data_IF_491233609830
#
_entry.id   IF_491233609830
#
_cell.length_a   1.000
_cell.length_b   1.000
_cell.length_c   1.000
_cell.angle_alpha   90.00
_cell.angle_beta   90.00
_cell.angle_gamma   90.00
#
_symmetry.space_group_name_H-M   'P 1'
#
loop_
_entity.id
_entity.type
_entity.pdbx_description
1 polymer ?
#
# COMPACT_ATOMS: atom_id res chain seq x y z
N UNK A 1 -2.04 -13.51 -12.91
CA UNK A 1 -3.06 -12.83 -12.13
C UNK A 1 -2.46 -12.27 -10.94
N UNK A 2 -3.20 -11.15 -10.32
CA UNK A 2 -2.66 -10.40 -9.02
C UNK A 2 -3.54 -10.17 -8.25
N UNK A 3 -3.46 -10.13 -6.99
CA UNK A 3 -4.43 -9.75 -5.85
C UNK A 3 -4.70 -8.44 -5.45
N UNK A 4 -5.82 -7.32 -5.23
CA UNK A 4 -5.28 -6.03 -5.02
C UNK A 4 -6.13 -6.09 -3.55
N UNK A 5 -6.24 -6.07 -2.43
CA UNK A 5 -6.87 -6.31 -1.17
C UNK A 5 -6.98 -5.21 -0.17
N UNK A 6 -7.68 -4.96 0.13
CA UNK A 6 -8.06 -3.63 1.02
C UNK A 6 -8.36 -3.97 2.60
N UNK A 7 -7.35 -3.45 3.51
CA UNK A 7 -7.64 -4.10 4.96
C UNK A 7 -7.98 -3.11 5.46
N UNK A 8 -8.69 -3.22 6.73
CA UNK A 8 -9.04 -1.88 7.63
C UNK A 8 -7.74 -1.89 8.54
N UNK A 9 -7.36 -0.58 8.59
CA UNK A 9 -6.28 -0.35 9.14
C UNK A 9 -6.12 -0.44 10.92
N UNK A 10 -7.65 -0.41 11.32
CA UNK A 10 -7.72 -0.32 12.71
C UNK A 10 -7.57 -2.40 13.15
N UNK A 11 -8.52 -3.07 12.84
CA UNK A 11 -8.69 -4.33 13.00
C UNK A 11 -8.26 -5.34 12.51
N UNK A 12 -7.20 -5.04 10.77
CA UNK A 12 -6.48 -5.80 10.22
C UNK A 12 -7.74 -6.45 9.45
N UNK A 13 -8.78 -6.36 9.45
CA UNK A 13 -9.54 -7.19 8.71
C UNK A 13 -9.86 -6.71 6.99
N UNK A 14 -9.74 -8.23 6.27
CA UNK A 14 -10.06 -7.77 5.04
C UNK A 14 -11.45 -7.35 4.34
N UNK A 15 -11.45 -6.22 3.86
CA UNK A 15 -12.92 -5.96 3.34
C UNK A 15 -13.29 -5.64 1.72
N UNK A 16 -12.01 -5.58 1.28
CA UNK A 16 -11.83 -5.81 -0.01
C UNK A 16 -11.16 -6.64 -0.93
N UNK A 17 -11.36 -7.08 -1.64
CA UNK A 17 -10.53 -8.26 -2.47
C UNK A 17 -10.76 -7.84 -4.38
N UNK A 18 -9.96 -7.60 -5.11
CA UNK A 18 -10.01 -7.34 -6.19
C UNK A 18 -8.47 -8.21 -7.22
N UNK A 19 -9.65 -9.12 -8.13
CA UNK A 19 -8.27 -9.86 -8.90
C UNK A 19 -8.18 -9.58 -10.24
N UNK A 20 -7.10 -8.93 -10.68
CA UNK A 20 -7.11 -8.79 -12.24
C UNK A 20 -5.80 -9.55 -12.84
N UNK A 21 -5.51 -9.12 -14.28
CA UNK A 21 -4.23 -9.66 -15.21
C UNK A 21 -2.94 -8.61 -14.49
N UNK A 22 -2.07 -9.77 -14.30
CA UNK A 22 -1.02 -9.00 -13.56
C UNK A 22 -0.67 -7.45 -14.57
N UNK A 23 -0.49 -7.23 -15.75
CA UNK A 23 -0.56 -5.87 -16.45
C UNK A 23 -1.37 -5.26 -15.55
N UNK A 24 -2.32 -4.83 -15.39
CA UNK A 24 -3.55 -4.09 -14.90
C UNK A 24 -2.75 -3.07 -14.24
N UNK A 25 -2.32 -1.91 -13.95
CA UNK A 25 -1.34 -1.00 -12.77
C UNK A 25 -2.11 -1.08 -11.86
N UNK A 26 -1.70 -0.97 -10.36
CA UNK A 26 -1.80 -0.72 -8.72
C UNK A 26 -3.06 0.68 -8.63
N UNK A 27 -2.04 0.94 -9.11
CA UNK A 27 -2.93 3.11 -9.24
C UNK A 27 -4.19 2.96 -9.50
N UNK A 28 -4.46 1.68 -10.67
CA UNK A 28 -5.76 1.66 -11.39
C UNK A 28 -6.88 1.03 -10.92
N UNK A 29 -6.60 0.36 -9.35
CA UNK A 29 -7.34 -0.36 -8.68
C UNK A 29 -7.88 0.36 -7.09
N UNK A 30 -7.47 1.56 -6.76
CA UNK A 30 -7.33 2.15 -5.89
C UNK A 30 -9.09 2.19 -5.21
N UNK A 31 -9.46 3.06 -6.77
CA UNK A 31 -11.00 3.18 -6.15
C UNK A 31 -12.16 1.79 -5.66
N UNK A 32 -11.23 0.74 -6.17
CA UNK A 32 -12.64 -0.59 -6.18
C UNK A 32 -11.72 -0.84 -4.32
N UNK A 33 -11.01 -0.63 -4.23
CA UNK A 33 -10.33 -1.03 -2.62
C UNK A 33 -10.83 0.12 -2.04
N UNK A 34 -11.52 1.00 -1.76
CA UNK A 34 -11.98 2.18 -0.81
C UNK A 34 -13.82 2.33 -0.61
N UNK A 35 -14.40 2.28 0.04
CA UNK A 35 -15.92 2.58 0.60
C UNK A 35 -16.25 4.17 0.56
N UNK A 36 -15.60 5.11 0.70
CA UNK A 36 -15.46 6.39 0.69
C UNK A 36 -15.32 7.03 1.96
N UNK A 37 -15.49 6.20 3.26
CA UNK A 37 -15.56 6.63 4.54
C UNK A 37 -13.93 7.18 4.51
N UNK A 38 -13.21 6.66 4.46
CA UNK A 38 -11.96 6.49 4.82
C UNK A 38 -10.69 7.84 4.62
N UNK A 39 -10.83 8.53 5.92
CA UNK A 39 -9.83 9.56 6.23
C UNK A 39 -8.67 9.61 5.92
N UNK A 40 -7.81 7.71 5.75
CA UNK A 40 -6.46 7.83 5.83
C UNK A 40 -6.23 6.72 4.83
N UNK A 41 -5.34 6.74 3.76
CA UNK A 41 -5.53 5.51 3.10
C UNK A 41 -3.59 5.39 3.47
N UNK A 42 -2.91 4.01 3.26
CA UNK A 42 -1.86 3.45 3.67
C UNK A 42 -1.31 2.77 2.23
N UNK A 43 -0.59 2.75 0.94
CA UNK A 43 0.10 2.22 -0.11
C UNK A 43 1.28 1.58 0.06
N UNK A 44 1.51 0.37 -0.85
CA UNK A 44 2.70 0.37 -1.35
C UNK A 44 3.06 1.37 -2.48
N UNK A 45 4.54 1.50 -2.25
CA UNK A 45 5.28 2.49 -3.79
C UNK A 45 4.24 2.28 -4.83
N UNK A 46 4.06 0.90 -5.26
CA UNK A 46 3.35 0.89 -6.15
C UNK A 46 2.06 1.73 -6.62
N UNK A 47 1.48 2.17 -5.82
CA UNK A 47 0.11 2.79 -5.75
C UNK A 47 0.88 4.29 -5.88
N UNK A 48 1.78 4.87 -6.18
CA UNK A 48 2.08 6.11 -6.15
C UNK A 48 1.45 6.38 -7.00
N UNK A 49 0.99 7.99 -6.96
CA UNK A 49 0.46 8.92 -7.75
C UNK A 49 -1.19 8.39 -7.76
N UNK A 50 -2.00 8.02 -6.92
CA UNK A 50 -2.76 7.45 -6.73
C UNK A 50 -3.73 8.78 -6.31
N UNK A 51 -2.97 9.66 -5.16
CA UNK A 51 -4.14 10.92 -5.26
C UNK A 51 -4.26 11.55 -6.45
N UNK A 52 -3.03 11.83 -7.46
CA UNK A 52 -3.47 12.95 -8.70
C UNK A 52 -4.28 11.97 -9.51
N UNK A 53 -5.25 11.18 -9.25
CA UNK A 53 -6.02 10.61 -10.24
C UNK A 53 -7.23 10.78 -10.17
N UNK A 54 -8.06 11.51 -11.22
CA UNK A 54 -9.31 12.48 -10.84
C UNK A 54 -10.65 11.65 -10.55
N UNK A 55 -10.30 10.47 -10.21
CA UNK A 55 -11.47 9.45 -9.50
C UNK A 55 -11.03 9.57 -7.79
N UNK A 56 -10.02 10.29 -7.58
CA UNK A 56 -9.51 10.63 -6.44
C UNK A 56 -9.83 12.04 -6.07
N UNK A 57 -9.89 13.05 -6.77
CA UNK A 57 -9.66 14.60 -6.97
C UNK A 57 -10.84 14.82 -6.05
N UNK A 58 -12.05 14.26 -5.33
CA UNK A 58 -12.88 15.11 -4.75
C UNK A 58 -12.98 14.48 -3.44
N UNK A 59 -12.02 13.08 -2.97
CA UNK A 59 -11.64 12.60 -1.70
C UNK A 59 -10.71 13.29 -0.66
N UNK A 60 -11.15 14.13 0.22
CA UNK A 60 -10.44 14.47 1.88
C UNK A 60 -9.82 13.28 2.23
N UNK A 61 -8.90 12.99 1.85
CA UNK A 61 -8.07 11.43 2.15
C UNK A 61 -6.53 11.85 2.58
N UNK A 62 -6.17 11.93 3.14
CA UNK A 62 -5.00 11.83 3.76
C UNK A 62 -3.95 10.55 3.09
N UNK A 63 -3.45 10.67 1.95
CA UNK A 63 -2.52 9.61 1.30
C UNK A 63 -1.41 9.34 1.81
N UNK A 64 -0.92 8.24 2.09
CA UNK A 64 0.23 7.28 2.96
C UNK A 64 1.13 6.84 1.95
N UNK A 65 1.71 7.11 0.98
CA UNK A 65 2.37 6.00 0.25
C UNK A 65 3.54 5.87 0.71
N UNK A 66 3.96 4.52 0.29
CA UNK A 66 5.44 4.41 0.69
C UNK A 66 6.44 4.60 -0.35
N UNK A 67 7.45 5.67 0.42
CA UNK A 67 8.70 6.51 -0.43
C UNK A 67 9.30 5.29 -1.00
N UNK A 68 10.12 5.57 -2.35
CA UNK A 68 11.06 4.66 -2.83
C UNK A 68 12.79 4.84 -1.53
N UNK A 69 12.72 3.97 -1.48
CA UNK A 69 14.41 3.81 -0.91
C UNK A 69 15.31 5.27 -1.38
N UNK A 70 15.54 5.14 -2.60
CA UNK A 70 16.19 6.03 -3.61
C UNK A 70 16.01 7.83 -3.21
N UNK A 71 14.99 7.57 -3.20
CA UNK A 71 14.20 9.25 -3.21
C UNK A 71 14.91 10.25 -1.59
N UNK A 72 15.20 8.98 -0.83
CA UNK A 72 15.76 9.91 0.52
C UNK A 72 17.16 9.31 1.26
N UNK A 73 17.66 8.41 0.41
CA UNK A 73 19.49 8.10 -0.13
C UNK A 73 20.26 8.90 -0.22
N UNK A 74 19.91 10.07 -0.81
CA UNK A 74 20.51 11.44 -1.23
C UNK A 74 21.25 12.16 -0.04
N UNK A 75 20.26 12.52 1.11
CA UNK A 75 20.77 12.94 1.92
C UNK A 75 21.77 12.24 3.21
N UNK A 76 22.23 11.50 3.19
CA UNK A 76 23.33 10.65 4.03
C UNK A 76 22.60 9.70 4.77
N UNK A 77 23.31 8.70 4.80
CA UNK A 77 23.07 8.03 6.15
C UNK A 77 23.46 8.63 7.53
N UNK A 78 24.04 8.85 7.88
CA UNK A 78 24.21 10.07 8.82
C UNK A 78 23.46 10.75 9.50
N UNK A 79 23.17 11.79 8.28
CA UNK A 79 21.70 12.86 8.46
C UNK A 79 20.48 12.19 9.11
N UNK A 80 19.94 13.70 9.93
CA UNK A 80 19.26 13.30 11.03
C UNK A 80 17.75 13.71 10.15
N UNK A 81 17.95 14.07 8.86
CA UNK A 81 16.62 13.84 8.08
C UNK A 81 16.32 12.49 7.61
N UNK A 82 17.63 11.54 7.02
CA UNK A 82 17.55 10.51 6.70
C UNK A 82 17.05 9.20 7.70
N UNK A 83 17.60 9.86 9.21
CA UNK A 83 17.12 8.78 9.64
C UNK A 83 15.38 8.94 10.34
N UNK A 84 14.98 10.19 10.38
CA UNK A 84 13.28 10.87 10.63
C UNK A 84 13.15 10.29 9.22
N UNK A 85 13.07 10.23 7.70
CA UNK A 85 12.22 9.37 6.98
C UNK A 85 12.11 7.84 7.36
N UNK A 86 13.36 7.61 7.32
CA UNK A 86 13.18 5.74 7.63
C UNK A 86 12.39 5.91 8.96
N UNK A 87 12.56 6.40 9.82
CA UNK A 87 11.04 6.27 10.96
C UNK A 87 9.96 5.86 10.40
N UNK A 88 9.52 7.11 9.44
CA UNK A 88 8.02 7.21 9.03
C UNK A 88 8.11 6.05 8.12
N UNK A 89 9.07 5.87 7.35
CA UNK A 89 8.73 4.79 6.31
C UNK A 89 8.68 3.45 6.99
N UNK A 90 9.03 3.20 8.42
CA UNK A 90 9.18 1.92 9.27
C UNK A 90 7.87 2.06 9.60
N UNK A 91 7.23 2.99 10.20
CA UNK A 91 5.57 2.92 10.54
C UNK A 91 4.81 3.00 9.60
N UNK A 92 5.12 3.34 8.06
CA UNK A 92 3.89 2.79 7.16
C UNK A 92 4.32 1.34 6.78
N UNK A 93 5.66 0.77 6.76
CA UNK A 93 5.51 -0.62 6.91
C UNK A 93 4.83 -1.76 8.04
N UNK A 94 4.98 -1.19 9.22
CA UNK A 94 4.32 -1.71 9.68
C UNK A 94 2.24 -1.67 9.84
N UNK A 95 2.24 -0.90 9.29
CA UNK A 95 0.78 -0.51 8.98
C UNK A 95 0.41 -1.46 8.20
N UNK A 96 1.36 -1.29 6.82
CA UNK A 96 0.95 -2.30 5.91
C UNK A 96 1.30 -4.04 5.81
N UNK A 97 1.92 -4.18 6.87
CA UNK A 97 2.04 -5.68 7.65
C UNK A 97 0.75 -6.04 7.90
N UNK A 98 -0.25 -5.30 8.07
CA UNK A 98 -1.79 -5.91 8.24
C UNK A 98 -2.33 -6.70 7.23
N UNK A 99 -2.34 -5.84 5.84
CA UNK A 99 -2.11 -6.87 4.71
C UNK A 99 -1.64 -7.82 4.29
N UNK A 100 -0.66 -8.27 4.81
CA UNK A 100 0.39 -9.37 4.56
C UNK A 100 -0.13 -10.48 5.12
N UNK A 101 -0.93 -10.77 6.47
CA UNK A 101 -1.55 -11.92 6.88
C UNK A 101 -2.32 -12.30 5.32
N UNK A 102 -3.44 -12.00 4.62
CA UNK A 102 -4.32 -12.62 3.78
C UNK A 102 -3.42 -13.60 3.14
N UNK A 103 -2.63 -12.73 2.23
CA UNK A 103 -1.63 -12.84 0.98
C UNK A 103 -0.38 -14.22 1.69
N UNK A 104 -0.26 -14.36 3.01
CA UNK A 104 0.41 -15.00 4.02
C UNK A 104 -0.35 -16.53 3.92
N UNK A 105 -1.75 -16.19 4.13
CA UNK A 105 -2.60 -17.65 3.70
C UNK A 105 -3.13 -18.10 2.61
N UNK A 106 -3.18 -17.17 1.42
CA UNK A 106 -3.15 -18.09 0.10
C UNK A 106 -1.85 -18.16 -0.55
N UNK A 107 -0.63 -17.88 -0.32
CA UNK A 107 1.22 -18.34 -0.43
C UNK A 107 1.07 -19.29 0.16
N UNK A 108 0.96 -19.54 1.51
CA UNK A 108 1.76 -20.29 2.32
C UNK A 108 0.54 -21.17 2.21
N UNK A 109 -0.66 -21.49 2.67
CA UNK A 109 -1.61 -22.55 3.22
C UNK A 109 -2.03 -22.87 2.12
N UNK A 110 -2.12 -22.22 0.95
CA UNK A 110 -2.71 -22.98 -0.47
C UNK A 110 -1.74 -23.45 -1.49
N UNK A 111 -0.22 -23.03 -1.00
CA UNK A 111 1.05 -23.13 -1.61
C UNK A 111 1.06 -22.49 -2.46
N UNK A 112 0.53 -21.72 -3.07
CA UNK A 112 1.02 -20.57 -3.90
C UNK A 112 2.14 -19.53 -4.00
N UNK A 113 3.20 -19.97 -3.27
CA UNK A 113 4.37 -19.71 -3.18
C UNK A 113 5.38 -19.01 -3.90
N UNK A 114 5.37 -19.94 -5.57
CA UNK A 114 5.84 -20.04 -6.68
C UNK A 114 5.02 -19.11 -7.15
N UNK A 115 4.31 -18.77 -7.26
CA UNK A 115 3.38 -17.67 -8.47
C UNK A 115 3.73 -16.36 -8.16
N UNK A 116 4.34 -15.31 -9.56
CA UNK A 116 4.59 -14.05 -8.91
C UNK A 116 2.91 -13.24 -8.97
#
# INVERSE_FOLDING_TARGET
>A
MKAHIGVDATSGLVHSVVGTAANVADVTQVGQLLHGDETYVSGDAGYTGAAKRPEHAERDVIWSIAARPSSYKQHGEGSVLYRVKRKIEYAKAQLRAKVEHPFQVIKVRFNHRKVR
#
